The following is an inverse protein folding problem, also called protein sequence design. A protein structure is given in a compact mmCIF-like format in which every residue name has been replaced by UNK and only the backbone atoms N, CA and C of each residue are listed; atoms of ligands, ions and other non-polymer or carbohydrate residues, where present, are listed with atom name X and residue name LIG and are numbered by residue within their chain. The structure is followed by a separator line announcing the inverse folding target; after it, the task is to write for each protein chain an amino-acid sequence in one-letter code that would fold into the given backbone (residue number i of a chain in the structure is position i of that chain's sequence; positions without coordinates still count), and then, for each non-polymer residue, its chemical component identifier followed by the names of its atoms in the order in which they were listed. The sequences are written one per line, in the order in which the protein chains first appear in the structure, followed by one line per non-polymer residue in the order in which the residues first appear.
data_IF_209898678511
#
_entry.id   IF_209898678511
#
_cell.length_a   1.000
_cell.length_b   1.000
_cell.length_c   1.000
_cell.angle_alpha   90.00
_cell.angle_beta   90.00
_cell.angle_gamma   90.00
#
_symmetry.space_group_name_H-M   'P 1'
#
loop_
_entity.id
_entity.type
_entity.pdbx_description
1 polymer ?
#
# COMPACT_ATOMS: atom_id res chain seq x y z
N UNK A 1 -35.29 -0.55 -9.46
CA UNK A 1 -34.69 -0.34 -9.45
C UNK A 1 -34.03 -0.57 -9.51
N UNK A 2 -33.69 -0.61 -9.19
CA UNK A 2 -32.92 -0.31 -9.15
C UNK A 2 -31.95 -0.41 -8.32
N UNK A 3 -31.78 -0.23 -8.87
CA UNK A 3 -30.85 0.41 -8.95
C UNK A 3 -30.36 0.25 -8.17
N UNK A 4 -30.54 0.26 -8.03
CA UNK A 4 -29.34 -0.11 -7.23
C UNK A 4 -28.73 -0.94 -7.08
N UNK A 5 -28.48 -0.95 -6.98
CA UNK A 5 -27.98 -1.14 -6.81
C UNK A 5 -27.47 -1.24 -6.77
N UNK A 6 -26.86 -1.17 -7.19
CA UNK A 6 -25.91 -1.47 -6.79
C UNK A 6 -25.21 -1.04 -6.64
N UNK A 7 -25.20 -0.69 -6.67
CA UNK A 7 -24.16 -0.45 -5.77
C UNK A 7 -23.88 -1.19 -5.37
N UNK A 8 -24.05 -1.37 -5.33
CA UNK A 8 -23.17 -1.80 -4.69
C UNK A 8 -22.70 -1.62 -4.74
N UNK A 9 -22.01 -1.58 -4.78
CA UNK A 9 -21.04 -1.96 -4.48
C UNK A 9 -20.41 -1.34 -5.02
N UNK A 10 -20.85 -0.57 -4.54
CA UNK A 10 -19.67 -1.28 -4.54
C UNK A 10 -19.05 -0.42 -4.17
N UNK A 11 -19.12 -0.36 -3.37
CA UNK A 11 -18.17 0.46 -2.64
C UNK A 11 -16.59 -0.80 -3.01
N UNK A 12 -16.16 -0.40 -3.41
CA UNK A 12 -14.75 -0.70 -3.65
C UNK A 12 -14.76 -1.07 -2.47
N UNK A 13 -14.43 -2.90 -1.81
CA UNK A 13 -13.73 -3.15 -1.13
C UNK A 13 -12.65 -3.31 -1.91
N UNK A 14 -11.38 -3.03 -0.98
CA UNK A 14 -10.27 -3.07 -0.97
C UNK A 14 -10.21 -4.94 -0.80
N UNK A 15 -10.02 -5.05 -2.03
CA UNK A 15 -9.47 -6.79 -1.99
C UNK A 15 -7.99 -6.64 -1.58
N UNK A 16 -8.12 -7.34 -0.10
CA UNK A 16 -6.23 -7.07 0.20
C UNK A 16 -6.75 -8.53 1.53
N UNK A 17 -5.32 -8.75 1.36
CA UNK A 17 -4.77 -9.95 1.92
C UNK A 17 -3.56 -9.55 3.35
N UNK A 18 -3.49 -9.40 4.47
CA UNK A 18 -2.42 -9.01 4.88
C UNK A 18 -1.48 -10.27 5.22
N UNK A 19 -0.41 -9.46 5.06
CA UNK A 19 1.39 -10.02 4.95
C UNK A 19 2.00 -9.57 6.34
N UNK A 20 2.73 -10.68 6.70
CA UNK A 20 3.43 -10.22 8.09
C UNK A 20 4.26 -8.88 7.28
N UNK A 21 4.74 -7.80 8.16
CA UNK A 21 5.28 -6.53 7.70
C UNK A 21 6.90 -6.58 7.44
N UNK A 22 7.52 -7.95 8.13
CA UNK A 22 8.97 -8.49 7.07
C UNK A 22 8.93 -8.61 5.78
N UNK A 23 7.50 -8.81 5.19
CA UNK A 23 7.83 -9.42 4.02
C UNK A 23 8.36 -8.77 2.83
N UNK A 24 8.52 -7.24 3.32
CA UNK A 24 9.16 -6.62 2.29
C UNK A 24 10.74 -6.68 2.17
N UNK A 25 11.25 -7.54 3.80
CA UNK A 25 12.62 -7.51 3.55
C UNK A 25 13.38 -8.40 2.53
N UNK A 26 11.90 -9.36 1.80
CA UNK A 26 12.38 -10.28 0.92
C UNK A 26 12.96 -9.60 -0.68
N UNK A 27 12.45 -8.40 -0.59
CA UNK A 27 12.89 -7.60 -1.81
C UNK A 27 14.66 -6.91 -1.95
N UNK A 28 15.56 -6.75 -2.42
CA UNK A 28 16.63 -6.52 -2.42
C UNK A 28 16.63 -5.09 -2.66
N UNK A 29 15.67 -4.68 -3.83
CA UNK A 29 15.65 -3.78 -4.29
C UNK A 29 14.43 -2.77 -4.39
N UNK A 30 14.63 -1.74 -3.67
CA UNK A 30 13.39 -0.95 -3.93
C UNK A 30 13.35 0.40 -4.47
N UNK A 31 13.22 0.43 -5.79
CA UNK A 31 12.86 2.01 -7.08
C UNK A 31 11.65 2.29 -6.44
N UNK A 32 11.90 3.59 -6.73
CA UNK A 32 10.61 4.61 -6.71
C UNK A 32 10.44 5.01 -8.07
N UNK A 33 9.26 5.05 -8.41
CA UNK A 33 8.59 5.93 -9.27
C UNK A 33 8.04 7.30 -9.05
N UNK A 34 7.99 8.21 -10.22
CA UNK A 34 8.05 9.80 -10.15
C UNK A 34 6.77 9.36 -9.82
N UNK A 35 5.76 8.55 -9.93
CA UNK A 35 4.20 9.13 -9.51
C UNK A 35 4.13 8.80 -8.14
N UNK A 36 5.21 8.53 -7.22
CA UNK A 36 5.01 8.28 -5.72
C UNK A 36 5.27 9.79 -4.98
N UNK A 37 6.17 10.54 -6.16
CA UNK A 37 6.06 12.14 -5.74
C UNK A 37 5.18 12.70 -5.79
N UNK A 38 4.03 12.51 -6.34
CA UNK A 38 2.88 13.31 -6.72
C UNK A 38 2.09 13.63 -5.17
N UNK A 39 2.50 13.42 -3.97
CA UNK A 39 2.00 13.88 -2.84
C UNK A 39 2.87 14.51 -1.91
N UNK A 40 4.34 15.13 -2.85
CA UNK A 40 4.98 15.34 -1.99
C UNK A 40 5.82 14.46 -0.89
N UNK A 41 5.74 13.19 -0.53
CA UNK A 41 6.34 12.29 0.34
C UNK A 41 7.61 12.43 -0.54
N UNK A 42 8.41 12.83 0.48
CA UNK A 42 10.31 12.57 0.55
C UNK A 42 10.88 11.22 0.14
N UNK A 43 11.78 10.80 -0.68
CA UNK A 43 12.80 9.67 -0.72
C UNK A 43 12.85 9.20 0.39
N UNK A 44 13.58 9.79 1.62
CA UNK A 44 13.88 9.18 2.78
C UNK A 44 12.76 8.84 3.33
N UNK A 45 11.32 9.95 3.37
CA UNK A 45 10.04 9.11 4.80
C UNK A 45 9.82 7.97 3.88
N UNK A 46 9.84 7.89 2.02
CA UNK A 46 9.16 6.33 1.48
C UNK A 46 10.06 5.42 2.34
N UNK A 47 11.27 5.50 2.47
CA UNK A 47 12.27 4.58 2.52
C UNK A 47 12.44 4.11 3.91
N UNK A 48 11.60 5.04 4.71
CA UNK A 48 11.24 5.01 6.22
C UNK A 48 10.28 4.38 6.26
N UNK A 49 9.11 4.54 5.75
CA UNK A 49 7.72 3.43 5.76
C UNK A 49 7.86 2.30 5.67
N UNK A 50 9.21 1.62 4.56
CA UNK A 50 9.53 0.54 4.50
C UNK A 50 9.92 -0.23 4.94
N UNK A 51 10.96 0.54 6.05
CA UNK A 51 11.76 0.18 6.73
C UNK A 51 11.26 0.17 8.25
N UNK A 52 10.24 0.54 8.27
CA UNK A 52 9.21 0.70 9.78
C UNK A 52 7.77 0.06 9.50
N UNK A 53 7.51 -0.44 8.65
CA UNK A 53 5.88 -1.33 7.94
C UNK A 53 5.39 -1.21 9.52
N UNK A 54 4.01 -1.07 9.48
CA UNK A 54 3.10 -1.84 10.80
C UNK A 54 2.55 -2.67 10.29
N UNK A 55 2.01 -2.94 8.93
CA UNK A 55 0.98 -3.27 8.67
C UNK A 55 1.36 -3.52 7.12
N UNK A 56 1.06 -5.05 5.83
CA UNK A 56 1.17 -4.83 4.84
C UNK A 56 0.14 -5.64 4.30
N UNK A 57 -0.53 -5.56 2.93
CA UNK A 57 -1.23 -6.12 2.81
C UNK A 57 -1.08 -6.49 0.87
N UNK A 58 -1.55 -7.65 0.26
CA UNK A 58 -1.59 -7.65 -0.88
C UNK A 58 -2.51 -6.98 -1.26
N UNK A 59 -2.90 -6.75 -2.51
CA UNK A 59 -3.64 -6.09 -3.04
C UNK A 59 -4.15 -6.59 -4.15
N UNK A 60 -5.74 -6.60 -4.34
CA UNK A 60 -5.85 -7.53 -5.76
C UNK A 60 -5.58 -8.26 -6.57
N UNK A 61 -5.43 -9.46 -5.34
CA UNK A 61 -4.89 -11.24 -5.74
C UNK A 61 -5.27 -11.43 -7.38
N UNK A 62 -6.14 -11.02 -7.95
CA UNK A 62 -6.62 -11.20 -9.49
C UNK A 62 -5.89 -10.98 -10.24
N UNK A 63 -5.31 -9.86 -9.86
CA UNK A 63 -4.04 -9.14 -11.07
C UNK A 63 -2.54 -9.61 -11.56
N UNK A 64 -2.40 -9.85 -12.77
CA UNK A 64 -1.14 -10.55 -12.98
C UNK A 64 0.08 -10.14 -11.97
N UNK A 65 -0.15 -8.71 -11.35
CA UNK A 65 0.87 -7.93 -11.08
C UNK A 65 0.73 -8.22 -9.38
N UNK A 66 1.35 -8.22 -8.96
CA UNK A 66 1.66 -8.84 -7.15
C UNK A 66 1.72 -6.71 -7.25
N UNK A 67 0.69 -6.57 -6.44
CA UNK A 67 0.82 -5.07 -5.88
C UNK A 67 0.41 -5.18 -4.27
N UNK A 68 1.74 -4.39 -3.37
CA UNK A 68 1.53 -4.16 -1.99
C UNK A 68 1.40 -2.93 -1.56
N UNK A 69 0.29 -3.14 -0.81
CA UNK A 69 -0.06 -1.79 0.16
C UNK A 69 0.69 -1.35 1.49
N UNK A 70 1.88 -0.89 2.03
CA UNK A 70 2.37 -0.70 2.96
C UNK A 70 2.35 0.63 3.44
N UNK A 71 2.17 0.18 5.14
CA UNK A 71 1.64 1.29 6.11
C UNK A 71 2.46 1.31 6.89
N UNK A 72 3.28 2.27 7.36
CA UNK A 72 4.12 2.67 8.13
C UNK A 72 4.41 3.92 8.71
N UNK A 73 4.77 4.40 10.15
CA UNK A 73 5.33 5.96 10.03
C UNK A 73 6.68 6.46 8.95
N UNK A 74 6.58 7.57 8.61
CA UNK A 74 7.48 8.72 8.42
C UNK A 74 8.08 9.01 9.18
N UNK A 75 9.30 9.99 9.16
CA UNK A 75 10.45 10.38 10.07
C UNK A 75 9.67 10.95 11.05
N UNK A 76 8.14 11.50 10.79
CA UNK A 76 7.96 12.26 12.28
C UNK A 76 7.09 11.73 12.46
N UNK A 77 6.69 10.67 12.44
CA UNK A 77 5.55 9.42 12.66
C UNK A 77 3.93 9.21 12.18
N UNK A 78 4.32 10.23 10.73
CA UNK A 78 2.95 10.32 10.56
C UNK A 78 2.90 9.21 9.87
N UNK A 79 1.81 8.59 9.64
CA UNK A 79 0.85 6.89 9.41
C UNK A 79 1.29 7.74 7.50
N UNK A 80 1.57 7.05 7.04
CA UNK A 80 1.71 7.05 5.46
C UNK A 80 1.39 5.64 4.27
N UNK A 81 0.84 5.66 3.45
CA UNK A 81 0.38 4.80 2.89
C UNK A 81 1.27 4.91 1.84
N UNK A 82 1.86 3.50 1.24
CA UNK A 82 2.73 3.18 0.16
C UNK A 82 2.34 1.92 -0.78
N UNK A 83 2.68 2.18 -1.65
CA UNK A 83 1.60 1.44 -2.91
C UNK A 83 3.14 0.78 -3.39
N UNK A 84 3.52 -0.52 -3.88
CA UNK A 84 4.34 -0.95 -4.48
C UNK A 84 4.41 -1.95 -5.17
N UNK A 85 4.82 -2.37 -6.74
CA UNK A 85 4.41 -3.22 -7.27
C UNK A 85 5.81 -4.29 -7.57
N UNK A 86 5.67 -5.23 -7.56
CA UNK A 86 6.64 -6.35 -6.98
C UNK A 86 7.25 -6.53 -9.14
N UNK A 87 8.53 -6.08 -9.51
CA UNK A 87 8.58 -5.98 -10.72
C UNK A 87 9.19 -7.53 -11.05
N UNK A 88 10.42 -7.81 -10.09
CA UNK A 88 10.95 -9.46 -10.49
C UNK A 88 10.37 -10.11 -8.68
N UNK A 89 11.20 -11.22 -8.65
CA UNK A 89 11.52 -11.99 -7.22
C UNK A 89 11.83 -10.81 -6.50
N UNK A 90 12.93 -9.84 -7.07
CA UNK A 90 13.48 -8.97 -5.89
C UNK A 90 13.24 -7.53 -5.81
N UNK A 91 12.35 -6.84 -6.74
CA UNK A 91 12.55 -5.86 -6.75
C UNK A 91 10.98 -5.19 -6.53
N UNK A 92 11.19 -4.51 -5.73
CA UNK A 92 9.73 -3.85 -5.18
C UNK A 92 9.51 -2.02 -6.10
N UNK A 93 8.84 -2.01 -7.10
CA UNK A 93 8.49 -0.57 -7.70
C UNK A 93 7.71 0.00 -6.95
N UNK A 94 8.13 1.24 -5.79
CA UNK A 94 6.99 2.17 -5.58
C UNK A 94 6.51 3.09 -6.39
N UNK A 95 5.11 2.95 -6.45
CA UNK A 95 4.22 4.09 -7.53
C UNK A 95 3.23 5.23 -6.70
N UNK A 96 3.47 4.62 -5.59
CA UNK A 96 1.74 5.84 -4.77
C UNK A 96 2.87 5.57 -3.37
N UNK A 97 2.79 6.77 -2.96
CA UNK A 97 3.41 7.57 -1.24
C UNK A 97 2.10 8.58 -0.57
N UNK A 98 1.56 8.41 0.11
CA UNK A 98 0.99 9.79 0.58
C UNK A 98 0.72 9.36 2.14
N UNK A 99 0.03 10.36 2.67
CA UNK A 99 -0.83 10.37 3.96
C UNK A 99 -1.95 9.28 3.89
N UNK A 100 -1.89 8.44 5.14
CA UNK A 100 -3.29 7.59 4.76
C UNK A 100 -4.23 7.94 4.82
N UNK A 101 -5.05 7.45 4.20
CA UNK A 101 -6.39 7.78 3.89
C UNK A 101 -7.54 7.08 4.69
N UNK A 102 -8.81 7.39 4.72
CA UNK A 102 -9.32 6.81 5.83
C UNK A 102 -9.72 5.48 5.47
N UNK A 103 -10.14 5.12 4.09
CA UNK A 103 -10.41 4.20 3.74
C UNK A 103 -9.34 2.96 3.82
N UNK A 104 -7.73 3.44 3.74
CA UNK A 104 -7.02 2.62 4.08
C UNK A 104 -7.18 2.45 5.87
N UNK A 105 -7.08 3.36 6.23
CA UNK A 105 -6.89 3.69 7.85
C UNK A 105 -7.97 2.59 8.26
N UNK A 106 -9.32 1.96 7.63
CA UNK A 106 -10.26 1.70 7.84
C UNK A 106 -9.85 0.03 7.71
N UNK A 107 -9.16 0.13 6.64
CA UNK A 107 -8.44 -1.88 6.97
C UNK A 107 -8.19 -1.72 7.49
N UNK A 108 -7.03 -1.16 7.94
CA UNK A 108 -5.73 -1.56 8.99
C UNK A 108 -6.71 -2.01 10.58
N UNK A 109 -7.92 -1.01 10.78
CA UNK A 109 -9.04 -1.40 12.21
C UNK A 109 -9.46 -2.33 11.74
N UNK A 110 -10.07 -2.08 10.77
CA UNK A 110 -11.39 -3.28 10.11
C UNK A 110 -10.85 -5.06 10.49
N UNK A 111 -9.70 -5.19 10.39
CA UNK A 111 -9.37 -6.69 9.99
C UNK A 111 -9.14 -7.11 11.71
N UNK A 112 -9.45 -6.14 12.55
CA UNK A 112 -9.80 -7.03 14.12
C UNK A 112 -10.83 -7.79 14.17
#
# INVERSE_FOLDING_TARGET
MPRRKRRVRKTPQLKSKPIAPSFVLRYAETEIHETAYKHGVSTFDIHHVCANSSDIFELDQESYEIKILIIGPDSAGNLLEVIGLEINNQSLLIIHAMKIRKSVMNLVEGRS
#
